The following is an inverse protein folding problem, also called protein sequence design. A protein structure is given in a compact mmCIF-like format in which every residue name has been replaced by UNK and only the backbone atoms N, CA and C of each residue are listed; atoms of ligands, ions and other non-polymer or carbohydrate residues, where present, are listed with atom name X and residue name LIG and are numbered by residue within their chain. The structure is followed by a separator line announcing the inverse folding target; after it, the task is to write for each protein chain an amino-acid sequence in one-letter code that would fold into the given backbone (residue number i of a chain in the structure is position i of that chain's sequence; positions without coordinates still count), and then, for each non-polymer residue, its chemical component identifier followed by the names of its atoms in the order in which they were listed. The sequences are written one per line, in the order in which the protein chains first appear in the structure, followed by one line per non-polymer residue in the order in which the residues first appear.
data_IF_700735586510
#
_entry.id   IF_700735586510
#
_cell.length_a   1.000
_cell.length_b   1.000
_cell.length_c   1.000
_cell.angle_alpha   90.00
_cell.angle_beta   90.00
_cell.angle_gamma   90.00
#
_symmetry.space_group_name_H-M   'P 1'
#
loop_
_entity.id
_entity.type
_entity.pdbx_description
1 polymer ?
#
# COMPACT_ATOMS: atom_id res chain seq x y z
N UNK A 1 -25.27 -4.05 34.50
CA UNK A 1 -25.17 -3.62 32.91
C UNK A 1 -23.68 -3.64 33.02
N UNK A 2 -23.25 -4.21 31.92
CA UNK A 2 -21.79 -4.35 30.89
C UNK A 2 -21.79 -3.49 30.20
N UNK A 3 -21.04 -2.26 30.57
CA UNK A 3 -20.41 -1.22 29.72
C UNK A 3 -19.76 -1.91 28.45
N UNK A 4 -20.30 -2.18 27.66
CA UNK A 4 -19.27 -2.74 25.99
C UNK A 4 -18.78 -1.25 25.84
N UNK A 5 -17.56 -0.88 26.24
CA UNK A 5 -16.81 -0.27 25.46
C UNK A 5 -16.92 -0.40 23.75
N UNK A 6 -17.08 0.41 23.19
CA UNK A 6 -17.74 0.46 21.71
C UNK A 6 -15.57 0.46 21.38
N UNK A 7 -15.15 -0.62 20.84
CA UNK A 7 -13.48 -0.80 20.53
C UNK A 7 -13.82 0.47 19.18
N UNK A 8 -13.76 1.62 19.26
CA UNK A 8 -13.40 2.71 18.00
C UNK A 8 -12.10 1.99 17.35
N UNK A 9 -11.89 1.76 16.23
CA UNK A 9 -10.98 1.49 15.37
C UNK A 9 -10.70 2.66 14.57
N UNK A 10 -9.08 2.85 14.38
CA UNK A 10 -8.99 3.72 13.04
C UNK A 10 -8.77 2.72 12.16
N UNK A 11 -9.20 3.85 10.87
CA UNK A 11 -8.97 2.86 9.41
C UNK A 11 -8.23 3.87 8.42
N UNK A 12 -7.68 3.55 7.57
CA UNK A 12 -7.50 4.50 6.41
C UNK A 12 -7.38 3.68 4.93
N UNK A 13 -8.43 4.53 4.67
CA UNK A 13 -8.86 4.07 3.19
C UNK A 13 -7.76 4.24 1.84
N UNK A 14 -7.20 3.28 1.28
CA UNK A 14 -6.03 3.62 0.39
C UNK A 14 -6.61 3.21 -0.98
N UNK A 15 -6.52 4.11 -1.80
CA UNK A 15 -6.60 3.72 -3.54
C UNK A 15 -4.70 3.51 -4.07
N UNK A 16 -4.59 2.51 -4.55
CA UNK A 16 -4.09 2.36 -4.84
C UNK A 16 -4.26 1.92 -6.64
N UNK A 17 -3.16 3.18 -7.06
CA UNK A 17 -3.25 2.59 -8.95
C UNK A 17 -2.02 2.56 -9.62
N UNK A 18 -1.73 1.88 -10.36
CA UNK A 18 -0.23 1.11 -11.00
C UNK A 18 -0.48 1.36 -12.81
N UNK A 19 -0.06 2.38 -13.14
CA UNK A 19 -0.35 2.29 -14.74
C UNK A 19 1.16 1.55 -15.54
N UNK A 20 1.55 0.95 -16.06
CA UNK A 20 2.89 0.46 -16.17
C UNK A 20 3.27 0.84 -17.80
N UNK A 21 4.23 1.72 -17.79
CA UNK A 21 4.76 1.91 -19.24
C UNK A 21 4.79 0.92 -20.58
N UNK A 22 5.15 -0.40 -19.94
CA UNK A 22 5.20 -1.37 -21.36
C UNK A 22 4.11 -2.52 -20.65
N UNK A 23 3.65 -3.01 -21.18
CA UNK A 23 2.53 -4.06 -21.32
C UNK A 23 2.96 -5.36 -21.08
N UNK A 24 3.28 -5.97 -19.74
CA UNK A 24 4.06 -7.03 -19.43
C UNK A 24 2.95 -7.96 -19.08
N UNK A 25 1.36 -7.94 -19.32
CA UNK A 25 0.70 -8.55 -19.61
C UNK A 25 0.26 -8.84 -20.39
N UNK A 26 0.81 -8.86 -21.54
CA UNK A 26 0.29 -8.61 -22.75
C UNK A 26 -1.12 -9.22 -23.24
N UNK A 27 -1.29 -10.23 -24.25
CA UNK A 27 -2.77 -10.34 -24.40
C UNK A 27 -3.20 -10.93 -23.35
N UNK A 28 -3.23 -11.08 -22.01
CA UNK A 28 -3.65 -12.27 -20.92
C UNK A 28 -3.94 -11.07 -20.11
N UNK A 29 -5.20 -11.18 -19.24
CA UNK A 29 -5.55 -11.10 -18.13
C UNK A 29 -4.95 -11.49 -17.08
N UNK A 30 -3.89 -10.58 -16.73
CA UNK A 30 -3.24 -10.78 -14.87
C UNK A 30 -3.63 -10.01 -13.66
N UNK A 31 -2.83 -10.50 -12.54
CA UNK A 31 -3.06 -9.45 -11.70
C UNK A 31 -1.63 -9.38 -10.90
N UNK A 32 -1.86 -8.58 -10.33
CA UNK A 32 -0.25 -7.75 -9.91
C UNK A 32 -0.79 -8.05 -8.47
N UNK A 33 0.29 -8.87 -7.21
CA UNK A 33 0.14 -8.67 -6.41
C UNK A 33 1.28 -7.70 -5.60
N UNK A 34 0.66 -7.15 -4.67
CA UNK A 34 1.17 -6.67 -3.58
C UNK A 34 1.07 -6.39 -1.88
N UNK A 35 1.84 -5.98 -1.33
CA UNK A 35 1.83 -6.05 0.34
C UNK A 35 2.06 -4.19 0.64
N UNK A 36 0.84 -3.74 1.62
CA UNK A 36 0.94 -2.75 2.27
C UNK A 36 1.57 -3.06 3.69
N UNK A 37 2.44 -2.28 3.88
CA UNK A 37 2.86 -2.14 5.34
C UNK A 37 2.57 -0.52 6.07
N UNK A 38 1.92 -1.18 7.26
CA UNK A 38 2.53 0.30 8.04
C UNK A 38 3.22 0.00 8.77
N UNK A 39 4.57 1.39 8.78
CA UNK A 39 5.85 1.69 9.34
C UNK A 39 5.60 3.09 10.33
N UNK A 40 6.45 2.11 11.46
CA UNK A 40 7.05 3.43 12.18
C UNK A 40 8.08 3.75 12.34
N UNK A 41 8.75 5.00 12.05
CA UNK A 41 10.24 5.63 12.35
C UNK A 41 10.79 5.22 14.16
N UNK A 42 11.49 4.86 14.56
CA UNK A 42 12.28 4.60 15.72
C UNK A 42 13.06 5.78 16.22
N UNK A 43 13.54 6.04 15.03
CA UNK A 43 14.50 7.05 14.47
C UNK A 43 14.94 7.45 13.40
N UNK A 44 15.29 8.54 12.85
CA UNK A 44 15.76 8.91 11.79
C UNK A 44 16.06 7.73 10.09
N UNK A 45 16.61 6.56 10.48
CA UNK A 45 17.09 5.48 9.73
C UNK A 45 16.29 4.35 9.33
N UNK A 46 15.78 4.01 10.71
CA UNK A 46 15.15 2.08 10.87
C UNK A 46 13.20 2.47 10.96
N UNK A 47 12.59 2.30 9.74
CA UNK A 47 12.00 1.93 9.92
C UNK A 47 10.98 0.27 10.03
N UNK A 48 10.37 0.56 11.09
CA UNK A 48 9.68 -0.96 11.75
C UNK A 48 8.69 -0.93 11.19
N UNK A 49 8.05 -2.42 10.54
CA UNK A 49 6.39 -2.65 10.23
C UNK A 49 5.84 -3.22 11.66
N UNK A 50 4.68 -2.36 11.60
CA UNK A 50 3.88 -2.45 12.59
C UNK A 50 2.46 -3.58 12.05
N UNK A 51 2.30 -3.78 10.69
CA UNK A 51 1.04 -4.32 10.22
C UNK A 51 1.67 -4.55 8.76
N UNK A 52 0.99 -5.81 7.92
CA UNK A 52 1.63 -6.01 6.59
C UNK A 52 -0.25 -6.32 5.97
N UNK A 53 -0.49 -5.96 5.11
CA UNK A 53 -1.84 -6.64 4.78
C UNK A 53 -1.47 -6.40 3.33
N UNK A 54 -1.72 -8.06 2.67
CA UNK A 54 -1.67 -8.64 1.07
C UNK A 54 -2.75 -8.35 -0.11
N UNK A 55 -2.89 -8.25 -0.93
CA UNK A 55 -3.89 -7.99 -1.96
C UNK A 55 -2.97 -8.04 -3.49
N UNK A 56 -4.18 -7.94 -4.15
CA UNK A 56 -3.80 -8.11 -5.06
C UNK A 56 -4.91 -7.68 -6.57
N UNK A 57 -4.48 -6.75 -6.83
CA UNK A 57 -4.80 -5.84 -8.22
C UNK A 57 -4.84 -6.36 -9.38
N UNK A 58 -6.07 -6.57 -10.09
CA UNK A 58 -6.73 -6.94 -11.62
C UNK A 58 -6.49 -5.96 -12.54
N UNK A 59 -6.05 -6.38 -13.93
CA UNK A 59 -5.69 -5.38 -14.66
C UNK A 59 -6.91 -4.74 -15.19
N UNK A 60 -7.22 -3.46 -15.45
CA UNK A 60 -8.64 -3.00 -15.94
C UNK A 60 -8.37 -3.02 -17.81
N UNK A 61 -9.46 -3.74 -18.44
CA UNK A 61 -9.38 -3.83 -19.48
C UNK A 61 -9.42 -2.24 -20.26
N UNK A 62 -10.10 -1.49 -19.66
CA UNK A 62 -9.93 0.12 -20.36
C UNK A 62 -8.84 0.66 -20.79
N UNK A 63 -8.29 1.06 -19.67
CA UNK A 63 -7.23 1.68 -19.61
C UNK A 63 -5.67 1.18 -19.29
N UNK A 64 -5.56 -0.41 -19.12
CA UNK A 64 -4.60 -1.37 -19.40
C UNK A 64 -3.55 -0.88 -18.11
N UNK A 65 -4.14 -0.22 -17.16
CA UNK A 65 -3.41 -0.22 -15.88
C UNK A 65 -3.95 -1.13 -14.28
N UNK A 66 -3.69 -1.11 -13.11
CA UNK A 66 -4.09 -1.83 -11.98
C UNK A 66 -4.64 -1.03 -11.50
N UNK A 67 -6.17 -0.67 -10.46
CA UNK A 67 -6.13 -0.27 -9.60
C UNK A 67 -7.26 -1.30 -8.56
N UNK A 68 -7.08 -1.01 -7.48
CA UNK A 68 -7.52 -1.23 -6.14
C UNK A 68 -8.27 -0.39 -5.14
N UNK A 69 -9.21 -0.22 -4.29
CA UNK A 69 -9.98 0.56 -3.49
C UNK A 69 -9.46 -0.70 -1.85
N UNK A 70 -8.73 -0.47 -1.05
CA UNK A 70 -8.23 -1.11 0.60
C UNK A 70 -8.94 -0.65 1.15
N UNK A 71 -8.96 -1.36 2.39
CA UNK A 71 -8.94 -0.27 4.11
C UNK A 71 -7.91 -1.26 4.63
N UNK A 72 -7.05 -0.48 5.13
CA UNK A 72 -6.28 -0.86 6.71
C UNK A 72 -6.34 -0.39 7.69
N UNK A 73 -6.54 -1.40 8.59
CA UNK A 73 -7.09 -1.06 10.37
C UNK A 73 -5.71 -0.60 10.65
N UNK A 74 -5.95 0.42 11.12
CA UNK A 74 -4.68 1.09 12.28
C UNK A 74 -5.03 0.60 13.71
N UNK A 75 -3.51 -0.25 14.29
CA UNK A 75 -4.41 -0.71 15.54
C UNK A 75 -4.22 0.72 16.50
N UNK A 76 -4.48 0.52 17.95
CA UNK A 76 -4.78 1.82 18.79
C UNK A 76 -2.98 1.82 19.28
N UNK A 77 -2.83 0.75 19.34
CA UNK A 77 -0.91 1.06 20.06
C UNK A 77 -0.01 1.65 18.94
N UNK A 78 -0.60 2.74 18.11
CA UNK A 78 0.29 3.42 17.30
C UNK A 78 1.36 4.39 18.29
N UNK A 79 2.33 4.40 18.17
CA UNK A 79 2.99 5.53 19.14
C UNK A 79 2.66 6.55 19.31
N UNK A 80 3.15 7.64 20.24
CA UNK A 80 2.62 8.77 20.86
C UNK A 80 2.33 10.03 19.81
N UNK A 81 2.06 10.94 20.01
CA UNK A 81 1.15 11.96 19.05
C UNK A 81 2.64 12.68 18.14
N UNK A 82 3.59 12.44 18.49
CA UNK A 82 4.85 13.02 17.51
C UNK A 82 5.38 11.94 16.37
N UNK A 83 4.67 10.66 16.82
CA UNK A 83 5.52 9.88 15.61
C UNK A 83 4.83 9.57 14.36
N UNK A 84 5.90 9.60 13.44
CA UNK A 84 5.37 9.49 11.87
C UNK A 84 5.31 8.27 11.52
N UNK A 85 3.85 8.08 11.10
CA UNK A 85 3.95 7.09 10.43
C UNK A 85 3.56 6.63 8.95
N UNK A 86 4.14 5.82 8.42
CA UNK A 86 4.69 5.96 7.06
C UNK A 86 3.91 4.20 6.30
N UNK A 87 3.45 4.69 5.17
CA UNK A 87 3.28 3.96 4.18
C UNK A 87 3.92 2.81 3.23
N UNK A 88 4.46 1.62 3.74
CA UNK A 88 5.01 1.40 2.20
C UNK A 88 4.44 0.08 1.84
N UNK A 89 4.46 0.26 0.53
CA UNK A 89 4.38 -0.78 -0.96
C UNK A 89 4.74 -1.16 -1.79
N UNK A 90 4.37 -2.64 -1.60
CA UNK A 90 5.51 -4.12 -2.09
C UNK A 90 5.32 -3.98 -2.97
N UNK A 91 4.73 -4.05 -4.39
CA UNK A 91 4.36 -4.59 -5.70
C UNK A 91 5.31 -6.02 -5.92
N UNK A 92 4.49 -7.20 -6.21
CA UNK A 92 5.20 -8.43 -6.50
C UNK A 92 4.90 -9.08 -8.16
N UNK A 93 5.65 -9.90 -8.29
CA UNK A 93 5.31 -10.30 -9.75
C UNK A 93 5.42 -9.70 -10.96
N UNK A 94 6.10 -8.05 -10.37
CA UNK A 94 6.73 -7.28 -11.95
C UNK A 94 8.24 -7.77 -12.72
N UNK A 95 7.79 -8.20 -13.89
CA UNK A 95 9.01 -8.43 -14.72
C UNK A 95 10.73 -7.63 -14.15
N UNK A 96 11.72 -8.15 -14.28
CA UNK A 96 12.73 -7.36 -13.57
C UNK A 96 13.39 -6.49 -14.63
N UNK A 97 12.80 -6.65 -15.99
CA UNK A 97 13.17 -5.62 -16.53
C UNK A 97 12.48 -3.79 -16.36
N UNK A 98 11.66 -4.53 -15.82
CA UNK A 98 10.86 -2.94 -14.96
C UNK A 98 11.21 -2.98 -13.37
N UNK A 99 11.61 -3.24 -13.00
CA UNK A 99 11.89 -2.76 -11.41
C UNK A 99 12.81 -1.72 -11.65
N UNK A 100 13.63 -1.51 -12.44
CA UNK A 100 14.43 -0.62 -12.55
C UNK A 100 13.51 0.90 -12.87
N UNK A 101 12.36 1.14 -13.05
CA UNK A 101 11.46 2.27 -13.18
C UNK A 101 10.87 2.42 -12.13
N UNK A 102 11.00 1.47 -11.28
CA UNK A 102 10.16 2.06 -9.72
C UNK A 102 10.83 3.47 -9.10
N UNK A 103 12.09 3.47 -8.81
CA UNK A 103 12.47 4.18 -8.29
C UNK A 103 12.07 5.52 -8.19
N UNK A 104 11.70 6.04 -9.41
CA UNK A 104 11.72 7.53 -9.88
C UNK A 104 10.14 7.68 -9.37
N UNK A 105 8.91 6.86 -9.15
CA UNK A 105 7.52 6.74 -8.73
C UNK A 105 7.34 7.11 -7.81
N UNK A 106 7.64 7.06 -6.75
CA UNK A 106 7.45 7.21 -5.02
C UNK A 106 7.55 8.52 -5.06
N UNK A 107 8.07 9.24 -5.39
CA UNK A 107 8.55 10.87 -5.18
C UNK A 107 7.07 11.63 -5.39
N UNK A 108 6.07 11.27 -5.99
CA UNK A 108 4.46 12.36 -5.43
C UNK A 108 3.58 11.44 -4.70
N UNK A 109 4.20 11.22 -3.62
CA UNK A 109 2.69 11.38 -2.81
C UNK A 109 2.44 12.95 -2.18
N UNK A 110 1.67 13.62 -3.21
CA UNK A 110 1.19 15.11 -2.43
C UNK A 110 0.15 14.68 -1.72
N UNK A 111 0.40 15.27 -0.20
CA UNK A 111 -0.86 15.44 0.48
C UNK A 111 -1.53 16.20 -0.36
N UNK A 112 -3.03 15.52 -0.44
CA UNK A 112 -4.56 16.52 -0.47
C UNK A 112 -5.18 17.28 0.95
#
# INVERSE_FOLDING_TARGET
MRNKKKLEHSFLDVFIKFQPEDDFCGARQCNLSYAISLLTAQNQFDLQSLMLQDGSMQRSEKDLGFEENTIIRVEKHLPHEDSKIFLGLRLFDIPDDIQGLFEDSFRNIEKS
#
